data_IF_305753656295
#
_entry.id   IF_305753656295
#
_cell.length_a   1.000
_cell.length_b   1.000
_cell.length_c   1.000
_cell.angle_alpha   90.00
_cell.angle_beta   90.00
_cell.angle_gamma   90.00
#
_symmetry.space_group_name_H-M   'P 1'
#
loop_
_entity.id
_entity.type
_entity.pdbx_description
1 polymer ?
#
# COMPACT_ATOMS: atom_id res chain seq x y z
N UNK A 1 -3.77 -8.17 52.93
CA UNK A 1 -3.97 -9.38 52.88
C UNK A 1 -6.02 -9.80 52.89
N UNK A 2 -6.36 -9.53 52.12
CA UNK A 2 -8.01 -9.90 51.98
C UNK A 2 -8.00 -10.84 50.60
N UNK A 3 -8.41 -11.85 50.36
CA UNK A 3 -8.33 -12.64 49.14
C UNK A 3 -9.82 -12.72 48.28
N UNK A 4 -10.01 -13.01 47.16
CA UNK A 4 -10.91 -13.20 46.08
C UNK A 4 -12.12 -13.73 46.66
N UNK A 5 -13.22 -13.97 46.46
CA UNK A 5 -14.39 -15.15 46.34
C UNK A 5 -13.82 -15.82 45.22
N UNK A 6 -14.57 -17.19 45.70
CA UNK A 6 -14.07 -18.60 44.59
C UNK A 6 -15.24 -18.41 43.05
N UNK A 7 -14.56 -18.54 41.93
CA UNK A 7 -15.63 -18.66 40.83
C UNK A 7 -16.61 -20.10 41.30
N UNK A 8 -17.76 -20.02 40.70
CA UNK A 8 -18.90 -21.29 40.54
C UNK A 8 -18.89 -21.37 38.99
N UNK A 9 -18.82 -22.49 38.65
CA UNK A 9 -18.76 -22.85 37.28
C UNK A 9 -20.20 -23.07 37.10
N UNK A 10 -20.89 -22.93 35.63
CA UNK A 10 -21.89 -23.29 35.52
C UNK A 10 -23.02 -22.19 34.90
N UNK A 11 -22.89 -21.96 33.04
CA UNK A 11 -24.18 -21.77 32.39
C UNK A 11 -23.33 -21.67 30.97
N UNK A 12 -23.69 -22.31 30.40
CA UNK A 12 -23.41 -22.03 28.80
C UNK A 12 -24.71 -21.29 28.24
N UNK A 13 -24.05 -19.75 27.54
CA UNK A 13 -24.86 -19.18 26.75
C UNK A 13 -24.71 -19.56 25.21
N UNK A 14 -25.14 -20.35 24.74
CA UNK A 14 -24.76 -20.42 23.10
C UNK A 14 -25.46 -18.93 23.12
N UNK A 15 -24.55 -18.10 22.15
CA UNK A 15 -24.33 -16.70 21.53
C UNK A 15 -24.23 -17.67 20.12
N UNK A 16 -24.91 -17.09 19.18
CA UNK A 16 -25.49 -17.16 17.85
C UNK A 16 -24.53 -16.50 16.99
N UNK A 17 -23.50 -17.84 16.19
CA UNK A 17 -22.81 -17.52 15.38
C UNK A 17 -22.90 -17.29 14.42
N UNK A 18 -23.36 -15.75 14.21
CA UNK A 18 -24.74 -15.57 12.51
C UNK A 18 -24.22 -13.80 12.66
N UNK A 19 -23.40 -13.67 11.77
CA UNK A 19 -23.57 -12.25 10.49
C UNK A 19 -22.98 -11.27 11.35
N UNK A 20 -22.00 -11.39 12.16
CA UNK A 20 -20.46 -9.81 12.72
C UNK A 20 -19.11 -10.56 12.06
N UNK A 21 -19.07 -9.96 11.60
CA UNK A 21 -17.09 -10.24 11.95
C UNK A 21 -16.56 -10.77 9.95
N UNK A 22 -17.24 -9.78 9.25
CA UNK A 22 -16.16 -9.55 8.02
C UNK A 22 -16.02 -8.61 7.83
N UNK A 23 -15.88 -7.23 8.97
CA UNK A 23 -15.74 -6.03 8.48
C UNK A 23 -14.00 -6.02 8.93
N UNK A 24 -13.62 -5.73 7.59
CA UNK A 24 -11.74 -5.50 7.96
C UNK A 24 -11.03 -6.43 8.32
N UNK A 25 -10.55 -7.61 8.00
CA UNK A 25 -10.09 -8.82 8.62
C UNK A 25 -8.15 -8.20 8.13
N UNK A 26 -7.53 -7.82 8.77
CA UNK A 26 -5.86 -6.90 8.58
C UNK A 26 -5.56 -8.88 8.52
N UNK A 27 -4.96 -9.32 7.02
CA UNK A 27 -4.73 -10.44 6.77
C UNK A 27 -3.52 -10.72 7.22
N UNK A 28 -2.93 -9.93 8.94
CA UNK A 28 -2.23 -10.77 9.76
C UNK A 28 -3.20 -10.96 10.93
N UNK A 29 -3.92 -10.87 11.49
CA UNK A 29 -4.92 -10.97 12.35
C UNK A 29 -5.35 -12.35 12.07
N UNK A 30 -4.87 -13.08 13.28
CA UNK A 30 -5.42 -14.65 12.94
C UNK A 30 -6.53 -15.09 14.50
N UNK A 31 -5.90 -14.45 15.48
CA UNK A 31 -6.96 -14.74 16.70
C UNK A 31 -7.77 -13.95 17.28
N UNK A 32 -8.61 -14.30 17.36
CA UNK A 32 -10.02 -13.41 17.25
C UNK A 32 -9.76 -12.03 18.61
N UNK A 33 -8.41 -12.57 19.38
CA UNK A 33 -8.01 -11.10 20.51
C UNK A 33 -7.22 -10.28 19.65
N UNK A 34 -6.67 -11.22 18.28
CA UNK A 34 -5.67 -10.16 17.62
C UNK A 34 -6.58 -9.28 16.29
N UNK A 35 -8.08 -10.00 16.53
CA UNK A 35 -8.70 -9.14 15.20
C UNK A 35 -9.51 -8.27 16.26
N UNK A 36 -9.72 -8.41 17.36
CA UNK A 36 -10.54 -7.07 18.20
C UNK A 36 -9.15 -5.95 18.42
N UNK A 37 -8.35 -6.17 18.95
CA UNK A 37 -7.15 -5.17 18.73
C UNK A 37 -7.62 -4.43 17.51
N UNK A 38 -7.14 -5.04 16.40
CA UNK A 38 -7.36 -4.41 15.04
C UNK A 38 -8.48 -3.27 14.94
N UNK A 39 -9.46 -3.98 15.01
CA UNK A 39 -10.97 -3.41 15.01
C UNK A 39 -10.76 -2.03 15.69
N UNK A 40 -10.65 -2.08 17.01
CA UNK A 40 -10.42 -1.22 18.17
C UNK A 40 -9.21 -0.54 17.31
N UNK A 41 -8.20 -0.30 17.08
CA UNK A 41 -7.48 -0.10 16.47
C UNK A 41 -7.75 0.96 15.08
N UNK A 42 -8.14 0.53 14.51
CA UNK A 42 -8.82 1.05 13.39
C UNK A 42 -10.35 1.69 13.17
N UNK A 43 -10.99 1.91 14.15
CA UNK A 43 -12.20 2.62 14.68
C UNK A 43 -11.69 3.61 15.73
N UNK A 44 -10.54 3.80 15.73
CA UNK A 44 -9.51 4.82 16.94
C UNK A 44 -9.40 5.50 15.47
N UNK A 45 -8.69 4.96 14.26
CA UNK A 45 -8.20 6.07 12.97
C UNK A 45 -9.54 6.58 12.41
N UNK A 46 -10.58 5.80 12.33
CA UNK A 46 -11.84 6.42 11.34
C UNK A 46 -12.27 7.46 12.13
N UNK A 47 -11.71 7.86 13.67
CA UNK A 47 -12.19 9.45 13.85
C UNK A 47 -11.48 10.23 13.55
N UNK A 48 -10.56 10.24 13.02
CA UNK A 48 -9.46 11.21 12.53
C UNK A 48 -9.81 11.32 10.78
N UNK A 49 -9.82 10.21 10.10
CA UNK A 49 -10.03 9.86 8.50
C UNK A 49 -11.27 9.17 8.24
N UNK A 50 -12.01 10.08 7.41
CA UNK A 50 -12.79 9.93 6.50
C UNK A 50 -12.65 8.39 6.09
N UNK A 51 -14.20 7.83 5.57
CA UNK A 51 -13.88 6.29 5.06
C UNK A 51 -14.67 6.32 3.82
N UNK A 52 -14.72 7.31 3.46
CA UNK A 52 -15.55 7.58 1.64
C UNK A 52 -15.06 7.06 0.71
N UNK A 53 -13.70 7.09 0.79
CA UNK A 53 -13.00 7.02 -0.70
C UNK A 53 -11.69 5.65 -0.79
N UNK A 54 -11.48 5.23 -1.78
CA UNK A 54 -10.50 4.64 -1.66
C UNK A 54 -9.10 4.75 -0.92
N UNK A 55 -9.09 6.22 -1.62
CA UNK A 55 -7.70 7.22 -0.80
C UNK A 55 -7.36 7.01 0.13
N UNK A 56 -8.91 7.54 0.97
CA UNK A 56 -9.16 7.07 2.57
C UNK A 56 -8.65 5.88 2.86
N UNK A 57 -9.24 4.62 2.51
CA UNK A 57 -8.25 3.24 3.01
C UNK A 57 -6.62 3.58 3.36
N UNK A 58 -6.41 4.42 2.32
CA UNK A 58 -4.47 4.07 1.92
C UNK A 58 -4.45 5.38 2.99
N UNK A 59 -4.83 5.91 3.34
CA UNK A 59 -4.70 7.44 4.61
C UNK A 59 -5.13 7.03 5.69
N UNK A 60 -6.25 5.88 6.18
CA UNK A 60 -6.17 5.20 6.77
C UNK A 60 -5.27 3.95 7.66
N UNK A 61 -4.51 3.59 6.62
CA UNK A 61 -3.53 2.89 6.32
C UNK A 61 -2.07 3.33 6.81
N UNK A 62 -2.02 4.31 6.02
CA UNK A 62 -0.94 5.07 6.82
C UNK A 62 -0.87 5.60 8.14
N UNK A 63 -1.79 6.30 8.85
CA UNK A 63 -1.99 6.95 10.13
C UNK A 63 -2.00 5.48 11.29
N UNK A 64 -2.68 3.96 10.64
CA UNK A 64 -2.74 2.68 11.39
C UNK A 64 -1.15 2.43 11.61
N UNK A 65 -0.57 2.25 10.57
CA UNK A 65 1.00 1.47 10.47
C UNK A 65 2.37 2.37 10.87
N UNK A 66 2.15 3.63 11.02
CA UNK A 66 3.08 4.78 11.36
C UNK A 66 2.62 5.11 12.84
N UNK A 67 1.06 4.99 13.24
CA UNK A 67 0.88 5.48 14.88
C UNK A 67 1.10 7.21 14.81
N UNK A 68 0.75 7.73 13.64
CA UNK A 68 0.99 9.05 13.54
C UNK A 68 -0.09 9.58 12.99
N UNK A 69 -1.13 10.36 13.08
CA UNK A 69 -2.61 10.77 12.59
C UNK A 69 -1.93 11.69 11.25
N UNK A 70 -1.24 12.75 11.30
CA UNK A 70 -0.64 13.40 10.56
C UNK A 70 -0.36 13.02 9.20
N UNK A 71 -0.12 11.81 8.91
CA UNK A 71 0.18 11.07 8.03
C UNK A 71 -1.08 10.74 6.98
N UNK A 72 -2.10 10.99 7.83
CA UNK A 72 -3.16 11.47 6.64
C UNK A 72 -3.47 12.81 5.53
N UNK A 73 -2.74 13.65 6.10
CA UNK A 73 -2.46 15.24 5.32
C UNK A 73 -1.08 15.25 4.84
N UNK A 74 -0.14 14.23 4.49
CA UNK A 74 1.18 13.68 3.92
C UNK A 74 1.23 12.65 2.30
N UNK A 75 -0.21 12.31 2.30
CA UNK A 75 0.13 11.44 1.33
C UNK A 75 -0.44 12.15 0.11
N UNK A 76 0.25 11.58 -1.14
CA UNK A 76 0.07 12.56 -2.54
C UNK A 76 -0.07 11.37 -3.69
N UNK A 77 -1.64 11.35 -3.89
CA UNK A 77 -1.85 10.75 -5.25
C UNK A 77 -1.69 11.44 -6.59
N UNK A 78 -1.19 11.06 -7.42
CA UNK A 78 -0.39 11.39 -8.81
C UNK A 78 -1.31 10.46 -10.14
N UNK A 79 -1.18 10.74 -11.12
CA UNK A 79 -1.90 10.04 -11.95
C UNK A 79 -3.43 9.83 -12.20
N UNK A 80 -3.83 9.30 -13.77
CA UNK A 80 -5.16 8.69 -13.44
C UNK A 80 -5.60 7.42 -14.13
N UNK A 81 -6.56 6.78 -14.34
CA UNK A 81 -6.94 5.62 -14.54
C UNK A 81 -8.00 6.21 -15.75
N UNK A 82 -8.44 4.90 -16.59
CA UNK A 82 -9.61 4.96 -17.46
C UNK A 82 -10.97 5.90 -16.70
N UNK A 83 -11.09 6.36 -15.83
CA UNK A 83 -12.46 6.77 -15.23
C UNK A 83 -11.51 8.46 -15.14
N UNK A 84 -10.84 8.66 -14.99
CA UNK A 84 -9.75 9.72 -14.85
C UNK A 84 -9.09 10.37 -14.08
N UNK A 85 -8.32 11.12 -13.39
CA UNK A 85 -7.37 11.93 -12.51
C UNK A 85 -8.36 12.70 -11.15
N UNK A 86 -8.41 11.33 -10.47
CA UNK A 86 -8.73 11.29 -9.30
C UNK A 86 -7.56 10.82 -8.05
N UNK A 87 -8.23 10.91 -6.90
CA UNK A 87 -7.04 10.07 -5.53
C UNK A 87 -7.37 8.33 -5.25
N UNK A 88 -8.30 8.28 -6.10
CA UNK A 88 -8.76 6.78 -6.23
C UNK A 88 -7.91 6.20 -7.29
N UNK A 89 -7.53 6.86 -8.42
CA UNK A 89 -7.50 6.22 -9.65
C UNK A 89 -6.10 5.40 -9.47
N UNK A 90 -4.93 5.75 -8.55
CA UNK A 90 -3.62 4.72 -8.33
C UNK A 90 -4.04 3.53 -6.78
N UNK A 91 -5.14 3.87 -6.02
CA UNK A 91 -5.54 2.84 -5.41
C UNK A 91 -6.23 1.89 -6.33
N UNK A 92 -7.34 2.34 -7.48
CA UNK A 92 -8.32 1.27 -8.20
C UNK A 92 -6.77 0.50 -9.25
N UNK A 93 -5.94 1.17 -10.03
CA UNK A 93 -5.13 0.68 -10.70
C UNK A 93 -3.90 -0.45 -10.33
N UNK A 94 -3.40 -0.11 -8.27
CA UNK A 94 -2.82 -0.82 -7.57
C UNK A 94 -3.74 -2.40 -7.64
N UNK A 95 -5.23 -1.86 -7.22
CA UNK A 95 -5.70 -3.26 -6.91
C UNK A 95 -6.28 -4.10 -8.40
N UNK A 96 -5.96 -3.17 -9.31
CA UNK A 96 -6.54 -4.20 -10.82
C UNK A 96 -5.30 -4.76 -10.91
N UNK A 97 -4.10 -4.57 -10.95
CA UNK A 97 -2.51 -5.26 -10.88
C UNK A 97 -2.94 -6.28 -10.30
N UNK A 98 -2.78 -6.07 -8.76
CA UNK A 98 -2.91 -7.26 -7.99
C UNK A 98 -4.04 -8.05 -8.29
N UNK A 99 -4.96 -8.12 -8.89
CA UNK A 99 -6.41 -9.29 -9.50
C UNK A 99 -6.03 -9.62 -10.79
N UNK A 100 -4.97 -9.20 -11.24
CA UNK A 100 -4.12 -9.52 -12.59
C UNK A 100 -2.79 -10.35 -12.56
N UNK A 101 -2.61 -10.83 -11.14
CA UNK A 101 -1.02 -11.35 -10.19
C UNK A 101 0.10 -10.63 -10.84
N UNK A 102 0.26 -9.15 -11.50
CA UNK A 102 1.12 -8.37 -12.03
C UNK A 102 2.26 -8.41 -10.54
N UNK A 103 3.47 -8.18 -11.18
CA UNK A 103 4.55 -8.41 -10.08
C UNK A 103 4.50 -7.17 -9.40
N UNK A 104 5.06 -7.85 -7.82
CA UNK A 104 5.52 -6.87 -6.94
C UNK A 104 7.33 -6.40 -7.03
N UNK A 105 7.52 -5.47 -7.42
CA UNK A 105 8.91 -4.76 -6.98
C UNK A 105 9.22 -3.87 -5.83
N UNK A 106 10.05 -4.36 -5.37
CA UNK A 106 10.45 -3.82 -4.23
C UNK A 106 11.82 -3.23 -4.19
N UNK A 107 11.97 -2.06 -3.84
CA UNK A 107 13.46 -1.43 -3.77
C UNK A 107 14.69 -2.45 -2.66
N UNK A 108 14.12 -2.68 -1.57
CA UNK A 108 14.83 -3.45 -0.79
C UNK A 108 14.24 -4.58 -0.17
N UNK A 109 14.96 -5.61 0.32
CA UNK A 109 13.87 -6.82 0.98
C UNK A 109 13.23 -6.40 2.34
N UNK A 110 13.61 -5.33 3.15
CA UNK A 110 12.34 -5.29 4.64
C UNK A 110 11.03 -4.54 3.56
N UNK A 111 10.88 -3.73 2.86
CA UNK A 111 9.74 -3.97 1.95
C UNK A 111 9.39 -4.69 1.41
N UNK A 112 9.86 -5.93 0.75
CA UNK A 112 9.32 -7.02 0.09
C UNK A 112 8.73 -8.59 1.47
N UNK A 113 9.63 -8.11 2.47
CA UNK A 113 9.07 -8.98 3.62
C UNK A 113 7.89 -8.37 4.15
N UNK A 114 7.62 -7.40 4.28
CA UNK A 114 6.25 -6.50 4.76
C UNK A 114 5.16 -6.26 4.17
N UNK A 115 5.14 -6.72 2.63
CA UNK A 115 4.57 -7.42 1.93
C UNK A 115 3.55 -8.72 2.21
N UNK A 116 2.32 -8.38 2.58
CA UNK A 116 1.67 -10.31 2.56
C UNK A 116 2.14 -10.95 1.55
N UNK A 117 1.84 -12.08 1.69
CA UNK A 117 1.39 -13.30 1.10
C UNK A 117 0.56 -13.77 1.08
N UNK A 118 -0.77 -13.41 1.63
CA UNK A 118 -1.78 -13.86 1.25
C UNK A 118 -3.25 -13.10 0.55
N UNK A 119 -3.61 -13.55 -0.39
CA UNK A 119 -4.91 -13.11 -1.04
C UNK A 119 -4.53 -12.52 -2.03
N UNK A 120 -3.45 -12.91 -2.99
CA UNK A 120 -2.48 -12.71 -3.84
C UNK A 120 -1.87 -13.64 -4.52
N UNK A 121 -1.66 -13.61 -6.11
CA UNK A 121 -0.48 -14.61 -6.31
C UNK A 121 0.74 -14.05 -7.42
N UNK A 122 0.82 -12.89 -7.09
CA UNK A 122 1.97 -11.92 -7.56
C UNK A 122 3.38 -12.19 -7.39
N UNK A 123 3.99 -12.59 -7.69
CA UNK A 123 5.18 -12.42 -8.00
C UNK A 123 6.42 -11.25 -7.40
N UNK A 124 6.77 -11.74 -6.34
CA UNK A 124 7.51 -10.37 -5.26
C UNK A 124 9.14 -10.40 -5.70
N UNK A 125 9.83 -9.57 -5.92
CA UNK A 125 10.72 -9.56 -6.71
C UNK A 125 11.54 -7.96 -5.58
N UNK A 126 12.73 -8.00 -6.00
CA UNK A 126 13.68 -6.65 -4.50
C UNK A 126 14.94 -6.25 -6.00
N UNK A 127 14.88 -5.30 -5.80
CA UNK A 127 15.76 -4.21 -7.00
C UNK A 127 17.21 -4.36 -6.39
N UNK A 128 17.32 -4.31 -4.65
CA UNK A 128 18.69 -4.95 -4.58
C UNK A 128 19.54 -5.72 -4.24
N UNK A 129 20.05 -6.35 -4.83
CA UNK A 129 21.03 -7.81 -5.34
C UNK A 129 20.85 -7.79 -6.69
N UNK A 130 20.44 -7.11 -7.00
CA UNK A 130 20.51 -6.99 -8.71
C UNK A 130 21.69 -6.34 -9.48
N UNK A 131 22.05 -6.36 -10.26
CA UNK A 131 23.10 -4.55 -10.91
C UNK A 131 24.57 -5.10 -10.20
N UNK A 132 25.06 -5.52 -9.34
CA UNK A 132 25.88 -5.91 -8.85
C UNK A 132 27.44 -5.46 -9.69
N UNK A 133 27.20 -5.97 -10.55
CA UNK A 133 28.22 -5.28 -11.48
C UNK A 133 28.41 -4.17 -12.40
N UNK A 134 27.37 -3.51 -12.85
CA UNK A 134 26.87 -2.28 -13.17
C UNK A 134 27.17 -1.14 -11.80
N UNK A 135 26.91 -1.51 -10.65
CA UNK A 135 26.35 -0.33 -9.39
C UNK A 135 28.54 -0.20 -9.65
N UNK A 136 29.19 -1.53 -9.32
CA UNK A 136 30.93 -1.45 -9.13
C UNK A 136 31.55 -0.72 -10.29
N UNK A 137 30.74 -0.78 -11.74
CA UNK A 137 31.73 0.25 -12.44
C UNK A 137 31.21 1.53 -12.62
N UNK A 138 30.20 1.58 -12.19
CA UNK A 138 29.52 3.30 -12.43
C UNK A 138 29.72 3.77 -11.10
N UNK A 139 29.45 3.53 -10.13
CA UNK A 139 29.66 4.32 -8.96
C UNK A 139 28.20 4.40 -7.90
N UNK A 140 27.24 3.72 -9.07
CA UNK A 140 26.17 4.18 -8.48
C UNK A 140 25.63 3.44 -7.00
N UNK A 141 24.68 3.98 -6.57
CA UNK A 141 23.76 2.97 -5.54
C UNK A 141 23.49 1.80 -6.36
N UNK A 142 24.00 0.28 -5.48
CA UNK A 142 23.47 -1.22 -5.42
C UNK A 142 21.45 -1.06 -5.67
N UNK A 143 20.93 -0.36 -4.99
CA UNK A 143 19.39 -0.44 -5.66
C UNK A 143 19.13 0.10 -6.69
N UNK A 144 19.57 1.42 -7.26
CA UNK A 144 19.80 2.70 -8.31
C UNK A 144 19.55 1.11 -9.56
N UNK A 145 21.06 0.66 -9.09
CA UNK A 145 22.02 -0.57 -10.52
C UNK A 145 20.73 -1.58 -10.76
N UNK A 146 20.54 -1.79 -9.59
CA UNK A 146 19.01 -3.23 -9.72
C UNK A 146 17.60 -3.14 -9.88
N UNK A 147 17.23 -1.49 -9.84
CA UNK A 147 16.36 -0.86 -10.56
C UNK A 147 16.45 -0.97 -12.12
N UNK A 148 17.89 -0.24 -12.54
CA UNK A 148 17.59 -0.68 -13.76
C UNK A 148 18.15 -1.99 -14.65
N UNK A 149 18.48 -2.43 -13.69
CA UNK A 149 18.54 -4.49 -14.17
C UNK A 149 17.52 -4.56 -14.47
N UNK A 150 16.46 -4.51 -13.28
CA UNK A 150 15.11 -5.55 -13.32
C UNK A 150 14.49 -5.04 -14.89
N UNK A 151 14.79 -3.44 -15.17
CA UNK A 151 13.89 -2.72 -15.78
C UNK A 151 14.20 -3.24 -17.21
N UNK A 152 15.81 -3.50 -17.43
CA UNK A 152 15.77 -3.81 -18.40
C UNK A 152 15.54 -5.31 -19.15
N UNK A 153 14.86 -5.95 -18.19
CA UNK A 153 14.36 -7.44 -18.04
C UNK A 153 12.79 -7.32 -18.27
N UNK A 154 12.69 -6.10 -18.53
CA UNK A 154 11.16 -5.63 -18.39
C UNK A 154 9.80 -6.20 -17.62
N UNK A 155 10.69 -6.20 -16.18
CA UNK A 155 9.96 -6.84 -14.74
C UNK A 155 9.34 -5.94 -14.38
N UNK A 156 9.51 -3.92 -14.76
CA UNK A 156 8.34 -3.47 -13.90
C UNK A 156 7.43 -2.78 -15.30
N UNK A 157 7.18 -3.47 -16.18
CA UNK A 157 5.70 -2.98 -16.92
C UNK A 157 4.73 -3.78 -16.68
N UNK A 158 3.88 -3.22 -16.32
CA UNK A 158 2.33 -3.60 -15.49
C UNK A 158 2.74 -3.82 -14.04
N UNK A 159 3.92 -3.83 -13.34
CA UNK A 159 3.84 -4.13 -12.23
C UNK A 159 3.34 -2.96 -11.10
N UNK A 160 3.37 -3.48 -9.53
CA UNK A 160 3.05 -2.32 -8.86
C UNK A 160 4.56 -2.38 -8.38
N UNK A 161 5.35 -1.31 -8.73
CA UNK A 161 6.66 -0.37 -8.17
C UNK A 161 6.65 0.27 -6.08
N UNK A 162 7.36 -0.39 -5.57
CA UNK A 162 7.10 -0.31 -3.81
C UNK A 162 8.58 0.45 -3.74
N UNK A 163 8.66 1.42 -3.78
CA UNK A 163 10.15 2.51 -3.08
C UNK A 163 9.91 2.80 -1.33
N UNK A 164 10.50 2.08 -0.78
CA UNK A 164 10.14 2.46 0.67
C UNK A 164 11.64 3.22 1.34
N UNK A 165 12.58 2.40 1.27
CA UNK A 165 14.11 3.08 1.60
C UNK A 165 15.28 4.11 1.00
N UNK A 166 15.03 3.17 -0.52
CA UNK A 166 16.27 4.31 -1.25
C UNK A 166 15.82 5.73 -2.31
N UNK A 167 16.10 6.46 -1.50
CA UNK A 167 15.83 8.25 -2.65
C UNK A 167 16.57 7.33 -4.33
N UNK A 168 17.62 7.02 -4.07
CA UNK A 168 18.10 6.69 -5.24
C UNK A 168 17.95 5.66 -6.12
N UNK A 169 16.73 4.54 -5.72
CA UNK A 169 15.76 3.72 -6.40
C UNK A 169 14.25 4.23 -7.05
N UNK A 170 14.27 5.46 -6.48
CA UNK A 170 12.73 6.28 -6.53
C UNK A 170 13.32 7.44 -8.33
N UNK A 171 14.49 7.52 -7.76
CA UNK A 171 15.41 8.39 -9.03
C UNK A 171 15.48 7.56 -10.25
N UNK A 172 15.97 6.58 -10.01
CA UNK A 172 16.11 5.54 -10.91
C UNK A 172 15.00 5.09 -11.82
N UNK A 173 13.84 4.71 -11.28
CA UNK A 173 12.89 4.35 -11.46
C UNK A 173 11.95 5.41 -12.41
N UNK A 174 11.95 6.77 -11.88
CA UNK A 174 11.64 7.79 -12.73
C UNK A 174 12.59 8.02 -13.93
N UNK A 175 13.85 7.98 -13.88
CA UNK A 175 14.50 7.73 -15.05
C UNK A 175 13.95 6.67 -16.12
N UNK A 176 13.58 5.07 -15.45
CA UNK A 176 13.09 4.73 -16.26
C UNK A 176 11.90 4.55 -17.20
N UNK A 177 11.08 5.30 -16.08
CA UNK A 177 9.50 6.14 -16.60
C UNK A 177 9.36 6.57 -18.04
N UNK A 178 10.52 8.14 -17.73
CA UNK A 178 10.71 8.67 -18.77
C UNK A 178 11.59 8.06 -19.87
N UNK A 179 12.13 6.78 -19.78
CA UNK A 179 12.73 6.37 -21.01
C UNK A 179 11.61 4.99 -21.04
N UNK A 180 10.15 5.14 -20.76
CA UNK A 180 9.32 4.30 -21.41
C UNK A 180 8.49 3.40 -20.99
N UNK A 181 9.40 3.44 -19.78
CA UNK A 181 8.59 1.97 -18.60
C UNK A 181 7.19 2.29 -17.94
N UNK A 182 6.67 1.53 -18.21
CA UNK A 182 5.35 1.33 -17.47
C UNK A 182 4.72 0.37 -15.97
N UNK A 183 4.81 0.99 -14.88
CA UNK A 183 4.71 0.39 -13.81
C UNK A 183 2.77 0.71 -13.70
N UNK A 184 2.24 -0.32 -13.25
CA UNK A 184 0.63 -0.20 -13.19
C UNK A 184 0.41 1.15 -12.38
N UNK A 185 1.13 1.20 -10.64
CA UNK A 185 1.23 1.88 -9.86
C UNK A 185 2.62 1.87 -9.31
N UNK A 186 2.83 3.10 -8.78
CA UNK A 186 3.75 3.61 -7.89
C UNK A 186 3.35 3.47 -6.36
N UNK A 187 4.24 3.25 -5.79
CA UNK A 187 4.28 3.23 -4.13
C UNK A 187 5.69 3.59 -3.70
N UNK A 188 5.77 5.10 -3.70
CA UNK A 188 6.98 5.35 -3.30
C UNK A 188 6.76 6.30 -2.09
N UNK A 189 7.64 5.89 -0.90
CA UNK A 189 7.65 6.51 0.33
C UNK A 189 8.71 6.38 0.72
N UNK A 190 10.14 6.66 -0.20
CA UNK A 190 11.94 6.49 0.76
C UNK A 190 12.02 7.50 1.61
N UNK A 191 12.27 7.18 2.89
CA UNK A 191 12.31 8.03 3.93
C UNK A 191 13.63 8.42 4.15
N UNK A 192 14.01 9.53 4.58
CA UNK A 192 15.38 10.69 4.64
C UNK A 192 15.48 12.03 4.89
N UNK A 193 16.39 12.50 5.29
CA UNK A 193 17.20 13.70 4.84
C UNK A 193 17.52 14.54 4.06
N UNK A 194 17.84 13.90 2.79
CA UNK A 194 18.88 13.77 1.70
C UNK A 194 18.04 13.01 0.55
N UNK A 195 17.73 14.15 0.03
CA UNK A 195 17.36 13.48 -1.46
C UNK A 195 15.67 12.75 -1.45
N UNK A 196 15.12 12.37 0.09
CA UNK A 196 13.55 11.82 -0.21
C UNK A 196 12.84 13.06 -0.21
N UNK A 197 12.59 13.98 0.07
CA UNK A 197 11.79 14.70 -1.00
C UNK A 197 11.85 14.78 -1.93
N UNK A 198 13.14 15.18 -2.98
CA UNK A 198 13.39 15.68 -3.87
C UNK A 198 12.70 14.35 -4.63
N UNK A 199 13.10 13.07 -4.63
CA UNK A 199 13.18 11.83 -5.32
C UNK A 199 11.52 11.09 -5.14
N UNK A 200 10.90 11.85 -4.45
CA UNK A 200 9.52 11.37 -4.39
C UNK A 200 8.59 12.59 -5.57
N UNK A 201 9.43 14.42 -5.46
CA UNK A 201 8.83 15.18 -6.25
C UNK A 201 9.20 14.11 -7.84
N UNK A 202 10.32 13.99 -7.69
CA UNK A 202 10.56 13.58 -9.52
C UNK A 202 9.44 12.50 -9.98
N UNK A 203 9.36 11.67 -8.88
CA UNK A 203 7.93 10.53 -9.16
C UNK A 203 6.74 11.30 -9.31
N UNK A 204 6.32 12.01 -8.59
CA UNK A 204 5.36 12.57 -9.14
C UNK A 204 5.19 13.72 -10.72
N UNK A 205 6.58 14.23 -10.94
CA UNK A 205 6.55 14.64 -11.99
C UNK A 205 6.38 13.80 -13.68
N UNK A 206 7.21 12.51 -13.20
CA UNK A 206 7.35 11.67 -14.35
C UNK A 206 5.90 11.00 -14.16
N UNK A 207 5.14 10.42 -13.15
CA UNK A 207 3.79 10.05 -13.16
C UNK A 207 2.72 10.77 -13.58
N UNK A 208 2.68 12.38 -13.83
CA UNK A 208 2.10 13.52 -14.45
C UNK A 208 2.01 13.37 -15.95
N UNK A 209 3.25 13.64 -16.40
CA UNK A 209 4.16 13.52 -17.45
C UNK A 209 3.90 12.11 -18.64
N UNK A 210 3.76 11.01 -17.62
CA UNK A 210 3.31 9.69 -19.04
C UNK A 210 2.31 8.74 -18.17
N UNK A 211 1.14 9.32 -17.20
CA UNK A 211 -0.15 8.95 -16.92
C UNK A 211 0.37 7.43 -16.34
N UNK A 212 1.54 7.60 -15.35
CA UNK A 212 1.86 5.81 -14.14
C UNK A 212 1.29 6.79 -12.90
N UNK A 213 0.24 5.94 -12.66
CA UNK A 213 -0.12 6.28 -11.05
C UNK A 213 0.51 6.18 -10.13
N UNK A 214 0.57 6.91 -9.24
CA UNK A 214 1.32 6.86 -7.96
C UNK A 214 0.86 7.27 -6.86
N UNK A 215 1.28 6.98 -5.53
CA UNK A 215 1.08 6.64 -4.10
C UNK A 215 2.52 7.46 -3.65
N UNK A 216 2.74 8.69 -3.12
CA UNK A 216 3.60 9.02 -2.18
C UNK A 216 2.94 9.58 -1.14
N UNK A 217 4.47 10.34 -0.63
CA UNK A 217 4.27 11.28 0.58
C UNK A 217 4.95 12.42 0.18
N UNK A 218 4.52 13.72 1.21
CA UNK A 218 5.48 14.80 1.34
C UNK A 218 6.58 14.96 2.85
N UNK A 219 7.36 15.67 3.11
CA UNK A 219 8.33 16.24 4.22
C UNK A 219 9.23 14.86 3.92
N UNK A 220 10.21 14.73 5.52
CA UNK A 220 10.60 13.37 5.14
C UNK A 220 10.71 12.00 6.16
N UNK A 221 9.71 12.10 6.48
CA UNK A 221 8.84 10.51 7.30
C UNK A 221 8.46 9.55 5.99
N UNK A 222 8.82 8.82 5.90
CA UNK A 222 8.28 7.85 4.89
C UNK A 222 8.92 5.64 6.14
N UNK A 223 9.30 5.18 4.90
CA UNK A 223 10.17 4.39 5.63
C UNK A 223 9.53 2.63 4.76
N UNK A 224 10.13 1.67 4.45
CA UNK A 224 9.88 0.34 4.08
C UNK A 224 8.33 0.24 4.72
N UNK A 225 8.25 0.22 6.07
CA UNK A 225 6.78 -0.22 6.22
C UNK A 225 5.76 0.33 5.89
N UNK A 226 5.92 1.72 5.58
CA UNK A 226 4.57 2.42 5.01
C UNK A 226 4.58 1.85 3.88
N UNK A 227 5.81 1.73 2.87
CA UNK A 227 5.83 1.38 1.66
C UNK A 227 4.96 0.15 1.65
N UNK A 228 5.49 -0.86 2.70
CA UNK A 228 4.65 -2.16 2.65
C UNK A 228 3.05 -2.20 3.04
N UNK A 229 3.12 -1.15 3.95
CA UNK A 229 1.75 -1.31 4.18
C UNK A 229 0.52 -0.41 3.21
N UNK A 230 0.90 0.40 2.30
CA UNK A 230 0.22 1.25 1.70
C UNK A 230 0.44 0.08 0.30
N UNK A 231 1.25 -0.99 0.08
CA UNK A 231 0.70 -1.89 -1.03
C UNK A 231 0.30 -2.96 -0.21
N UNK A 232 0.46 -3.40 0.90
CA UNK A 232 -0.86 -4.43 1.45
C UNK A 232 -1.88 -3.65 1.68
N UNK A 233 -2.17 -2.46 1.50
CA UNK A 233 -4.00 -2.23 1.13
C UNK A 233 -4.19 -1.63 -0.18
N UNK A 234 -3.66 -1.88 -1.10
CA UNK A 234 -3.79 -2.21 -2.72
C UNK A 234 -4.64 -3.54 -2.66
N UNK A 235 -3.49 -4.60 -2.22
CA UNK A 235 -3.98 -6.38 -1.97
C UNK A 235 -5.11 -6.66 -1.13
N UNK A 236 -5.36 -5.47 0.08
CA UNK A 236 -6.66 -6.02 0.41
C UNK A 236 -7.95 -5.43 -0.18
N UNK A 237 -7.86 -3.98 -0.83
CA UNK A 237 -9.15 -3.50 -1.66
C UNK A 237 -9.21 -5.14 -2.79
N UNK A 238 -8.26 -5.58 -3.62
CA UNK A 238 -8.35 -6.26 -4.63
C UNK A 238 -8.82 -7.71 -4.05
N UNK A 239 -8.90 -7.49 -2.66
CA UNK A 239 -9.53 -9.17 -2.11
C UNK A 239 -10.52 -8.76 -1.77
N UNK A 240 -11.24 -7.51 -1.50
CA UNK A 240 -13.08 -7.48 -1.32
C UNK A 240 -13.53 -7.59 -2.34
N UNK A 241 -12.77 -6.69 -3.47
CA UNK A 241 -13.38 -7.04 -5.19
C UNK A 241 -13.88 -8.14 -5.40
N UNK A 242 -12.62 -9.15 -4.95
CA UNK A 242 -12.86 -10.64 -5.39
C UNK A 242 -13.84 -11.25 -4.50
N UNK A 243 -14.09 -10.59 -3.86
CA UNK A 243 -15.10 -11.56 -2.51
C UNK A 243 -16.54 -10.89 -2.72
N UNK A 244 -16.72 -9.35 -4.10
CA UNK A 244 -17.71 -8.92 -4.35
C UNK A 244 -18.18 -8.10 -3.02
N UNK A 245 -17.44 -7.46 -2.16
CA UNK A 245 -17.94 -6.29 -1.19
C UNK A 245 -17.35 -4.78 -1.48
N UNK A 246 -16.72 -4.52 -2.85
CA UNK A 246 -16.41 -3.93 -3.20
C UNK A 246 -15.83 -3.25 -5.05
N UNK A 247 -16.90 -2.29 -5.59
CA UNK A 247 -16.87 -2.44 -7.00
C UNK A 247 -15.93 -1.11 -7.19
N UNK A 248 -14.80 -1.58 -8.02
CA UNK A 248 -13.22 -0.98 -7.91
C UNK A 248 -13.94 0.67 -8.86
N UNK A 249 -14.88 0.79 -9.85
CA UNK A 249 -15.57 1.30 -10.77
C UNK A 249 -16.28 2.35 -10.59
N UNK A 250 -17.24 2.17 -9.28
CA UNK A 250 -17.80 3.23 -8.82
C UNK A 250 -17.39 4.13 -7.95
N UNK A 251 -17.20 5.49 -8.36
CA UNK A 251 -17.33 6.61 -7.65
C UNK A 251 -17.61 6.86 -6.39
N UNK A 252 -17.00 8.06 -5.35
CA UNK A 252 -17.13 8.06 -4.02
C UNK A 252 -19.22 8.35 -3.94
N UNK A 253 -19.19 9.53 -5.15
CA UNK A 253 -20.85 9.98 -4.82
C UNK A 253 -21.40 8.74 -4.71
N UNK A 254 -21.22 8.14 -6.13
CA UNK A 254 -22.30 6.57 -6.33
C UNK A 254 -22.14 5.73 -4.83
N UNK A 255 -20.73 5.37 -4.34
CA UNK A 255 -20.93 4.73 -3.20
C UNK A 255 -21.60 5.41 -1.57
N UNK A 256 -21.69 6.65 -1.24
CA UNK A 256 -22.47 7.21 -0.83
C UNK A 256 -23.92 6.85 -0.92
N UNK A 257 -24.21 6.99 -2.02
CA UNK A 257 -25.98 7.11 -2.08
C UNK A 257 -26.47 5.72 -1.91
N UNK A 258 -26.19 4.83 -1.21
CA UNK A 258 -26.52 3.74 -1.11
C UNK A 258 -26.38 2.97 0.34
N UNK A 259 -25.48 3.92 1.50
CA UNK A 259 -25.18 3.98 2.57
C UNK A 259 -26.50 4.93 2.85
N UNK A 260 -27.85 5.87 2.04
CA UNK A 260 -28.33 6.52 2.26
C UNK A 260 -29.94 5.86 2.39
N UNK A 261 -29.89 4.61 1.54
CA UNK A 261 -31.12 3.85 1.60
C UNK A 261 -31.14 2.49 2.04
N UNK A 262 -29.92 1.90 2.82
CA UNK A 262 -30.72 0.99 3.74
C UNK A 262 -30.88 1.59 5.22
#
# INVERSE_FOLDING_TARGET
MQGWPPMTEDDPLESDGGAYEREYADLGATTQEAMEIAETSMDIVRQFVPDETLADRIRQKSVHSMGDIEFQHLLEFTGGDDLGADEDAPVRAGARAVLEAANVVTDITMAQVGITGRGHDCEKHKAIGHGSELANETGMTRTAAGVLELDKRGVYDGAIATVGNAPTAAFALADCIENGTRPAVVVATPVGFVKAEESRGRIREVSESYDVPAITNVGRRGGSGLAAALTNELIHVATDVRAGDLELERTADERSADEVKK
#
